data_IF_125540148881
#
_entry.id   IF_125540148881
#
_cell.length_a   1.000
_cell.length_b   1.000
_cell.length_c   1.000
_cell.angle_alpha   90.00
_cell.angle_beta   90.00
_cell.angle_gamma   90.00
#
_symmetry.space_group_name_H-M   'P 1'
#
loop_
_entity.id
_entity.type
_entity.pdbx_description
1 polymer ?
#
# COMPACT_ATOMS: atom_id res chain seq x y z
N UNK A 1 10.00 5.03 -6.22
CA UNK A 1 10.59 3.59 -7.27
C UNK A 1 8.88 2.37 -7.91
N UNK A 2 8.33 2.41 -7.44
CA UNK A 2 7.27 1.59 -8.29
C UNK A 2 6.90 2.33 -9.58
N UNK A 3 6.81 3.77 -9.89
CA UNK A 3 6.42 4.11 -11.07
C UNK A 3 7.67 4.01 -12.16
N UNK A 4 8.97 3.82 -11.45
CA UNK A 4 9.53 3.30 -12.50
C UNK A 4 10.01 1.77 -12.73
N UNK A 5 9.63 1.00 -12.16
CA UNK A 5 9.56 -0.24 -12.38
C UNK A 5 8.92 -0.69 -13.02
N UNK A 6 7.50 -0.42 -13.11
CA UNK A 6 6.22 -0.11 -13.83
C UNK A 6 6.46 -0.04 -14.66
N UNK A 7 7.03 1.18 -15.32
CA UNK A 7 7.17 2.12 -16.41
C UNK A 7 8.25 0.89 -17.16
N UNK A 8 9.16 0.30 -16.61
CA UNK A 8 10.42 -0.10 -17.16
C UNK A 8 9.98 -1.33 -17.99
N UNK A 9 8.72 -2.24 -17.26
CA UNK A 9 8.40 -3.31 -17.19
C UNK A 9 7.05 -3.62 -18.63
N UNK A 10 6.38 -2.26 -18.65
CA UNK A 10 5.43 -2.44 -20.08
C UNK A 10 6.23 -1.70 -20.79
N UNK A 11 5.15 -1.07 -21.97
CA UNK A 11 5.16 -0.96 -23.20
C UNK A 11 5.30 0.84 -23.21
N UNK A 12 6.39 1.50 -23.71
CA UNK A 12 6.81 2.85 -23.83
C UNK A 12 5.12 4.01 -23.84
N UNK A 13 4.51 2.96 -24.72
CA UNK A 13 3.30 3.92 -24.93
C UNK A 13 2.26 3.94 -23.89
N UNK A 14 2.31 3.33 -22.59
CA UNK A 14 1.34 3.35 -21.77
C UNK A 14 2.36 3.96 -20.69
N UNK A 15 3.54 4.55 -20.91
CA UNK A 15 4.57 4.99 -19.74
C UNK A 15 4.12 6.38 -19.10
N UNK A 16 3.17 7.51 -19.97
CA UNK A 16 2.54 8.37 -19.08
C UNK A 16 1.34 7.96 -18.50
N UNK A 17 0.25 6.88 -19.17
CA UNK A 17 -1.09 6.71 -18.10
C UNK A 17 -0.30 5.66 -16.94
N UNK A 18 0.78 5.17 -16.83
CA UNK A 18 1.71 4.30 -15.67
C UNK A 18 2.21 5.26 -14.35
N UNK A 19 3.10 6.41 -15.14
CA UNK A 19 3.08 7.63 -14.07
C UNK A 19 2.20 8.44 -13.81
N UNK A 20 1.37 8.51 -13.98
CA UNK A 20 0.02 9.67 -13.66
C UNK A 20 -0.90 8.28 -12.68
N UNK A 21 -1.04 6.94 -12.63
CA UNK A 21 -1.57 5.89 -11.83
C UNK A 21 -0.94 6.00 -11.07
N UNK A 22 0.48 6.17 -10.86
CA UNK A 22 1.14 5.98 -9.33
C UNK A 22 1.14 7.31 -8.98
N UNK A 23 0.91 8.70 -9.20
CA UNK A 23 0.39 9.57 -8.90
C UNK A 23 -0.40 9.93 -8.11
N UNK A 24 -1.92 9.46 -9.15
CA UNK A 24 -2.91 9.47 -8.44
C UNK A 24 -3.23 8.57 -7.14
N UNK A 25 -2.88 7.47 -6.82
CA UNK A 25 -2.55 6.66 -6.25
C UNK A 25 -2.39 7.55 -5.05
N UNK A 26 -1.38 7.90 -4.91
CA UNK A 26 -0.95 9.06 -3.77
C UNK A 26 -1.46 9.65 -3.37
N UNK A 27 -2.27 10.74 -4.51
CA UNK A 27 -3.69 11.57 -4.08
C UNK A 27 -4.86 10.82 -3.67
N UNK A 28 -5.19 10.18 -4.46
CA UNK A 28 -6.34 9.26 -3.58
C UNK A 28 -6.63 8.38 -2.39
N UNK A 29 -5.42 7.84 -2.46
CA UNK A 29 -4.93 7.15 -0.72
C UNK A 29 -4.94 7.84 -0.10
N UNK A 30 -4.48 9.18 0.18
CA UNK A 30 -4.10 10.40 1.10
C UNK A 30 -5.71 10.52 1.45
N UNK A 31 -6.50 11.02 0.49
CA UNK A 31 -7.73 11.48 0.92
C UNK A 31 -8.60 10.71 1.86
N UNK A 32 -8.58 9.14 0.68
CA UNK A 32 -9.68 8.06 1.30
C UNK A 32 -9.09 7.81 2.98
N UNK A 33 -7.88 7.68 3.09
CA UNK A 33 -7.24 7.17 4.66
C UNK A 33 -7.36 8.20 5.88
N UNK A 34 -7.61 9.60 5.07
CA UNK A 34 -7.40 10.29 6.24
C UNK A 34 -9.22 10.09 5.99
N UNK A 35 -9.82 10.65 5.08
CA UNK A 35 -11.52 10.83 5.49
C UNK A 35 -11.95 9.82 6.45
N UNK A 36 -11.87 8.46 6.14
CA UNK A 36 -11.99 7.41 6.89
C UNK A 36 -11.32 6.47 7.68
N UNK A 37 -9.91 6.00 6.77
CA UNK A 37 -9.25 4.59 6.41
C UNK A 37 -8.17 4.76 7.80
N UNK A 38 -7.62 5.80 8.59
CA UNK A 38 -6.91 6.13 9.73
C UNK A 38 -8.24 5.49 10.73
N UNK A 39 -9.62 6.10 11.00
CA UNK A 39 -10.73 5.94 11.88
C UNK A 39 -10.43 4.25 11.81
N UNK A 40 -10.89 4.20 10.70
CA UNK A 40 -11.62 2.26 10.48
C UNK A 40 -10.07 1.31 10.76
N UNK A 41 -9.10 1.95 10.66
CA UNK A 41 -8.11 1.12 11.13
C UNK A 41 -7.54 0.87 12.46
N UNK A 42 -7.52 2.35 13.33
CA UNK A 42 -7.11 2.36 14.44
C UNK A 42 -8.11 3.17 15.47
N UNK A 43 -9.19 3.33 14.93
CA UNK A 43 -10.22 3.62 15.65
C UNK A 43 -11.20 2.68 16.83
N UNK A 44 -10.47 2.74 18.01
CA UNK A 44 -11.13 1.51 19.19
C UNK A 44 -11.22 0.00 18.81
N UNK A 45 -11.15 -0.91 19.84
CA UNK A 45 -11.47 -1.86 20.64
C UNK A 45 -12.34 -3.30 19.57
N UNK A 46 -13.05 -2.54 18.61
CA UNK A 46 -13.92 -3.49 18.03
C UNK A 46 -12.67 -4.49 17.25
N UNK A 47 -13.18 -5.52 17.53
CA UNK A 47 -12.74 -6.89 16.82
C UNK A 47 -12.72 -6.77 15.09
N UNK A 48 -13.19 -6.23 15.07
CA UNK A 48 -13.80 -6.63 12.90
C UNK A 48 -13.10 -4.79 12.34
N UNK A 49 -13.10 -3.81 13.07
CA UNK A 49 -13.30 -2.18 12.43
C UNK A 49 -13.33 -1.51 13.74
N UNK A 50 -12.36 -0.44 13.39
CA UNK A 50 -12.14 1.13 14.23
C UNK A 50 -13.97 1.61 13.81
N UNK A 51 -14.26 2.16 15.23
CA UNK A 51 -16.04 2.16 15.73
C UNK A 51 -15.91 3.98 16.37
N UNK A 52 -14.56 4.01 16.63
CA UNK A 52 -14.47 5.24 17.40
C UNK A 52 -13.64 6.64 16.49
N UNK A 53 -14.06 7.68 17.04
CA UNK A 53 -12.85 8.70 16.41
C UNK A 53 -12.81 8.77 14.83
N UNK A 54 -13.86 8.04 14.16
CA UNK A 54 -13.61 8.27 12.68
C UNK A 54 -12.87 8.72 11.39
N UNK A 55 -13.46 10.27 12.04
CA UNK A 55 -12.87 11.67 11.39
C UNK A 55 -11.66 11.91 12.05
N UNK A 56 -10.52 12.11 11.56
CA UNK A 56 -9.28 12.81 12.30
C UNK A 56 -9.59 14.32 12.23
N UNK A 57 -10.64 14.89 11.09
CA UNK A 57 -10.45 16.40 11.00
C UNK A 57 -11.01 16.87 12.62
N UNK A 58 -10.19 17.08 13.34
CA UNK A 58 -10.57 17.80 14.79
C UNK A 58 -9.87 17.54 15.74
N UNK A 59 -9.67 18.49 16.91
CA UNK A 59 -8.67 18.08 17.69
C UNK A 59 -8.82 16.94 18.77
N UNK A 60 -10.19 16.61 18.85
CA UNK A 60 -10.30 15.59 20.00
C UNK A 60 -9.98 14.47 19.35
N UNK A 61 -10.28 14.39 18.03
CA UNK A 61 -9.61 13.06 17.21
C UNK A 61 -8.23 12.61 17.56
N UNK A 62 -7.39 13.98 17.17
CA UNK A 62 -5.94 13.48 17.37
C UNK A 62 -5.76 13.42 18.73
N UNK A 63 -6.16 13.88 19.54
CA UNK A 63 -5.91 13.94 21.42
C UNK A 63 -5.72 12.33 21.52
N UNK A 64 -7.13 11.47 20.81
CA UNK A 64 -7.47 10.41 21.02
C UNK A 64 -6.55 9.43 20.78
N UNK A 65 -5.80 9.48 19.70
CA UNK A 65 -4.65 8.82 18.57
C UNK A 65 -3.32 8.81 19.34
N UNK A 66 -3.40 10.17 20.04
CA UNK A 66 -1.91 10.54 20.74
C UNK A 66 -1.85 9.86 22.15
N UNK A 67 -2.89 9.90 22.79
CA UNK A 67 -2.80 8.88 23.87
C UNK A 67 -2.72 7.24 23.84
N UNK A 68 -3.54 6.68 22.64
CA UNK A 68 -3.74 5.36 22.66
C UNK A 68 -3.06 4.66 21.52
N UNK A 69 -2.09 5.45 20.28
CA UNK A 69 -0.63 4.97 19.67
C UNK A 69 0.30 5.44 20.73
N UNK A 70 0.98 4.48 20.35
CA UNK A 70 2.81 4.95 20.40
C UNK A 70 3.26 5.99 20.75
N UNK A 71 3.61 6.38 22.28
CA UNK A 71 3.49 7.81 22.76
C UNK A 71 5.28 8.35 22.25
N UNK A 72 5.93 7.71 21.44
CA UNK A 72 7.14 8.41 21.19
C UNK A 72 7.47 8.98 19.79
N UNK A 73 6.00 8.89 19.54
CA UNK A 73 5.76 9.17 17.58
C UNK A 73 4.92 10.32 17.25
N UNK A 74 4.88 11.82 17.06
CA UNK A 74 3.95 12.60 16.43
C UNK A 74 2.59 11.96 15.92
N UNK A 75 1.50 12.45 16.20
CA UNK A 75 0.22 11.80 15.59
C UNK A 75 0.45 12.12 13.78
N UNK A 76 0.72 13.10 13.35
CA UNK A 76 0.82 13.11 12.14
C UNK A 76 2.30 12.15 11.26
N UNK A 77 2.98 12.21 12.54
CA UNK A 77 4.49 11.32 11.73
C UNK A 77 3.78 9.63 11.89
N UNK A 78 3.08 9.23 12.96
CA UNK A 78 2.47 8.04 12.11
C UNK A 78 1.31 8.03 11.26
N UNK A 79 0.53 9.10 10.93
CA UNK A 79 -0.39 9.10 10.32
C UNK A 79 0.37 8.90 8.85
N UNK A 80 1.18 9.80 8.55
CA UNK A 80 1.96 10.08 7.31
C UNK A 80 3.08 8.60 7.39
N UNK A 81 3.47 7.54 8.20
CA UNK A 81 3.86 6.23 7.94
C UNK A 81 2.88 5.59 7.65
N UNK A 82 1.56 5.15 8.10
CA UNK A 82 0.66 3.82 7.60
C UNK A 82 0.03 4.76 6.33
N UNK A 83 -0.13 6.17 5.87
CA UNK A 83 -0.51 6.69 4.50
C UNK A 83 0.10 5.78 3.53
N UNK A 84 1.62 5.77 3.38
CA UNK A 84 2.53 5.61 2.56
C UNK A 84 2.11 4.30 2.46
N UNK A 85 1.84 3.24 3.16
CA UNK A 85 1.36 1.93 3.59
C UNK A 85 0.73 1.39 2.95
N UNK A 86 -0.73 2.21 3.11
CA UNK A 86 -1.68 2.02 2.47
C UNK A 86 -2.18 2.49 0.70
N UNK A 87 -1.18 3.59 0.45
CA UNK A 87 -0.81 3.83 -0.94
C UNK A 87 0.07 2.91 -1.38
N UNK A 88 1.04 2.37 -0.69
CA UNK A 88 1.45 0.90 -1.03
C UNK A 88 0.32 -0.54 -1.72
N UNK A 89 -0.30 -0.93 -1.27
CA UNK A 89 -0.97 -1.64 -1.20
C UNK A 89 -1.57 -1.42 -2.58
N UNK A 90 -2.61 -0.24 -2.70
CA UNK A 90 -3.08 0.30 -4.18
C UNK A 90 -2.02 0.68 -5.07
N UNK A 91 -0.97 0.52 -5.21
CA UNK A 91 0.01 0.85 -6.55
C UNK A 91 0.40 -0.41 -6.80
N UNK A 92 0.69 -1.63 -5.66
CA UNK A 92 1.04 -3.42 -6.13
C UNK A 92 0.03 -3.31 -7.25
N UNK A 93 -1.20 -3.47 -6.89
CA UNK A 93 -2.37 -3.45 -7.66
C UNK A 93 -2.41 -2.60 -9.18
N UNK A 94 -1.55 -1.28 -9.64
CA UNK A 94 -1.27 -0.60 -10.60
C UNK A 94 -0.42 -1.67 -11.63
N UNK A 95 0.73 -2.44 -11.03
CA UNK A 95 1.69 -3.26 -12.09
C UNK A 95 0.61 -4.24 -12.75
N UNK A 96 0.24 -5.20 -11.98
CA UNK A 96 -0.93 -6.36 -12.03
C UNK A 96 -1.63 -6.55 -13.21
N UNK A 97 -2.99 -4.71 -13.19
CA UNK A 97 -3.44 -4.76 -14.12
C UNK A 97 -3.02 -3.71 -15.19
N UNK A 98 -1.54 -3.47 -15.30
CA UNK A 98 -1.24 -2.23 -16.59
C UNK A 98 -1.87 -2.60 -17.99
N UNK A 99 -2.15 -1.66 -18.77
CA UNK A 99 -1.99 -2.16 -19.59
C UNK A 99 -3.34 -2.42 -20.16
N UNK A 100 -4.42 -2.87 -18.98
CA UNK A 100 -6.04 -3.37 -19.55
C UNK A 100 -6.98 -2.81 -18.56
N UNK A 101 -6.94 -1.88 -17.50
CA UNK A 101 -7.34 -1.32 -17.03
C UNK A 101 -8.06 -0.18 -17.31
N UNK A 102 -9.03 0.61 -17.57
CA UNK A 102 -9.46 2.13 -17.97
C UNK A 102 -9.23 3.12 -16.60
N UNK A 103 -8.25 3.79 -16.74
CA UNK A 103 -7.89 4.74 -16.13
C UNK A 103 -8.73 5.38 -14.46
N UNK A 104 -10.33 5.71 -15.03
CA UNK A 104 -10.91 5.65 -13.83
C UNK A 104 -11.65 5.07 -13.27
N UNK A 105 -11.58 3.59 -13.78
CA UNK A 105 -11.87 2.30 -12.57
C UNK A 105 -10.72 2.34 -11.91
N UNK A 106 -9.47 2.52 -12.23
CA UNK A 106 -8.54 2.41 -11.21
C UNK A 106 -8.85 3.45 -10.44
N UNK A 107 -8.90 4.63 -10.46
CA UNK A 107 -9.04 5.57 -9.58
C UNK A 107 -10.15 5.00 -8.56
N UNK A 108 -11.29 4.62 -8.81
CA UNK A 108 -12.27 4.67 -8.12
C UNK A 108 -11.90 3.53 -7.45
N UNK A 109 -11.28 2.47 -8.05
CA UNK A 109 -10.80 1.00 -7.69
C UNK A 109 -9.76 1.37 -5.84
N UNK A 110 -8.91 1.93 -6.40
CA UNK A 110 -7.69 2.74 -5.67
C UNK A 110 -8.49 3.37 -4.47
N UNK A 111 -9.15 4.47 -4.48
CA UNK A 111 -10.12 4.94 -3.70
C UNK A 111 -10.77 3.57 -2.66
N UNK A 112 -11.68 2.96 -3.08
CA UNK A 112 -12.02 1.69 -2.01
C UNK A 112 -11.38 1.13 -1.34
N UNK A 113 -10.23 0.74 -1.91
CA UNK A 113 -9.23 -0.18 -1.47
C UNK A 113 -8.55 0.53 -0.44
N UNK A 114 -8.18 1.56 -0.57
CA UNK A 114 -7.78 2.60 0.87
C UNK A 114 -8.37 3.48 1.45
N UNK A 115 -9.72 3.61 1.38
CA UNK A 115 -10.58 3.64 2.21
C UNK A 115 -11.33 3.36 3.12
N UNK A 116 -11.58 1.67 2.75
CA UNK A 116 -12.40 0.78 3.28
C UNK A 116 -11.50 -0.91 3.48
N UNK A 117 -11.02 -1.19 2.19
CA UNK A 117 -10.93 -2.57 2.32
C UNK A 117 -9.16 -2.80 3.24
N UNK A 118 -8.43 -2.04 2.49
CA UNK A 118 -6.79 -2.36 3.41
C UNK A 118 -6.94 -1.22 5.18
N UNK A 119 -7.62 -0.28 5.48
CA UNK A 119 -8.23 -0.01 7.25
C UNK A 119 -8.33 -1.22 7.19
N UNK A 120 -9.73 -1.92 7.40
CA UNK A 120 -9.97 -2.85 7.82
C UNK A 120 -9.36 -4.59 8.17
N UNK A 121 -8.84 -4.11 7.22
CA UNK A 121 -7.44 -5.44 7.04
C UNK A 121 -6.19 -5.05 8.14
N UNK A 122 -5.63 -3.88 7.88
CA UNK A 122 -5.07 -3.20 8.73
C UNK A 122 -5.80 -3.43 10.57
N UNK A 123 -6.81 -2.95 10.47
CA UNK A 123 -7.39 -2.95 12.11
C UNK A 123 -7.02 -4.64 12.74
N UNK A 124 -7.84 -5.43 11.59
CA UNK A 124 -7.22 -7.00 12.15
C UNK A 124 -6.03 -7.05 13.27
N UNK A 125 -5.20 -6.48 12.41
CA UNK A 125 -3.79 -6.42 12.97
C UNK A 125 -3.33 -6.10 13.82
N UNK A 126 -3.00 -4.56 12.93
CA UNK A 126 -1.92 -3.17 13.65
C UNK A 126 -2.95 -2.52 14.50
N UNK A 127 -4.44 -2.99 14.05
CA UNK A 127 -5.55 -2.09 14.96
C UNK A 127 -5.96 -2.34 16.05
N UNK A 128 -5.15 -3.75 16.66
CA UNK A 128 -5.67 -4.54 17.96
C UNK A 128 -7.07 -5.32 17.50
N UNK A 129 -7.27 -5.65 16.34
CA UNK A 129 -8.45 -6.51 16.08
C UNK A 129 -8.02 -8.15 15.95
N UNK A 130 -9.07 -8.57 15.71
CA UNK A 130 -9.43 -10.16 16.04
C UNK A 130 -8.13 -11.15 15.60
N UNK A 131 -7.33 -10.91 14.84
CA UNK A 131 -5.81 -11.72 14.07
C UNK A 131 -5.20 -11.64 15.45
N UNK A 132 -4.35 -9.83 16.22
CA UNK A 132 -3.75 -9.33 16.79
C UNK A 132 -4.38 -10.24 18.06
N UNK A 133 -5.11 -10.48 18.64
CA UNK A 133 -6.04 -11.06 19.69
C UNK A 133 -5.59 -12.44 19.75
N UNK A 134 -5.61 -13.31 18.71
CA UNK A 134 -4.83 -14.64 18.42
C UNK A 134 -3.19 -14.52 18.88
N UNK A 135 -2.09 -13.69 18.84
CA UNK A 135 -0.85 -13.70 18.23
C UNK A 135 -0.26 -13.55 16.57
N UNK A 136 -1.03 -13.38 16.00
CA UNK A 136 -0.82 -13.19 15.00
C UNK A 136 0.09 -11.72 14.73
N UNK A 137 1.51 -12.09 13.79
CA UNK A 137 1.72 -10.92 13.89
C UNK A 137 2.48 -10.72 12.21
N UNK A 138 2.44 -9.13 12.11
CA UNK A 138 3.05 -8.56 11.16
C UNK A 138 4.05 -7.61 11.64
N UNK A 139 4.89 -7.70 11.27
CA UNK A 139 6.01 -6.35 11.81
C UNK A 139 6.14 -5.14 10.67
N UNK A 140 6.09 -5.03 9.55
CA UNK A 140 6.53 -4.23 8.52
C UNK A 140 5.35 -4.25 7.07
N UNK A 141 4.44 -4.85 7.56
CA UNK A 141 3.28 -5.07 6.03
C UNK A 141 3.58 -6.17 5.47
N UNK A 142 3.92 -7.35 5.64
CA UNK A 142 3.79 -8.47 4.99
C UNK A 142 2.34 -8.81 4.53
N UNK A 143 1.70 -8.80 5.64
CA UNK A 143 0.35 -9.32 5.21
C UNK A 143 -0.60 -7.89 4.94
N UNK A 144 -0.31 -7.17 6.23
CA UNK A 144 -1.37 -5.72 6.29
C UNK A 144 -0.95 -5.15 4.46
N UNK A 145 -0.06 -4.73 4.28
CA UNK A 145 0.10 -4.25 2.97
C UNK A 145 0.21 -5.19 1.48
N UNK A 146 1.59 -6.16 1.83
CA UNK A 146 1.57 -6.64 0.68
C UNK A 146 0.82 -7.88 0.03
N UNK A 147 0.10 -8.37 1.44
CA UNK A 147 -1.16 -9.52 1.24
C UNK A 147 -2.21 -8.85 0.46
N UNK A 148 -2.80 -7.96 0.86
CA UNK A 148 -3.76 -6.87 0.58
C UNK A 148 -3.60 -6.44 -0.78
N UNK A 149 -2.76 -6.02 -1.26
CA UNK A 149 -2.19 -5.23 -2.18
C UNK A 149 -2.27 -6.24 -3.41
N UNK A 150 -1.82 -7.74 -3.52
CA UNK A 150 -1.28 -8.85 -3.77
C UNK A 150 -3.05 -9.51 -4.10
N UNK A 151 -3.81 -9.67 -3.00
CA UNK A 151 -4.70 -10.33 -3.22
C UNK A 151 -5.96 -9.67 -4.51
N UNK A 152 -5.99 -8.50 -3.98
CA UNK A 152 -6.01 -7.40 -5.24
C UNK A 152 -6.36 -7.14 -6.43
N UNK A 153 -4.89 -7.22 -6.30
CA UNK A 153 -3.52 -7.37 -8.07
C UNK A 153 -4.56 -8.95 -8.45
N UNK A 154 -4.57 -10.01 -7.65
CA UNK A 154 -5.14 -10.77 -8.54
C UNK A 154 -6.28 -11.40 -8.90
N UNK A 155 -7.11 -10.66 -8.38
CA UNK A 155 -8.65 -10.32 -8.08
C UNK A 155 -8.86 -9.40 -10.00
N UNK A 156 -7.85 -8.47 -9.30
CA UNK A 156 -8.32 -7.53 -10.99
C UNK A 156 -8.01 -8.35 -12.34
N UNK A 157 -6.57 -9.20 -12.02
CA UNK A 157 -5.79 -9.69 -13.17
C UNK A 157 -6.55 -11.15 -13.41
N UNK A 158 -7.51 -11.56 -12.91
CA UNK A 158 -8.71 -12.33 -13.11
C UNK A 158 -9.53 -11.88 -14.24
N UNK A 159 -10.16 -11.08 -13.58
CA UNK A 159 -11.43 -10.09 -13.77
C UNK A 159 -10.86 -9.36 -15.09
N UNK A 160 -9.99 -8.77 -15.55
CA UNK A 160 -9.55 -7.97 -16.50
C UNK A 160 -8.33 -8.83 -17.47
N UNK A 161 -8.36 -10.35 -17.31
CA UNK A 161 -8.23 -11.43 -18.48
C UNK A 161 -6.44 -11.10 -18.86
N UNK A 162 -6.01 -11.37 -19.37
CA UNK A 162 -4.96 -11.50 -20.29
C UNK A 162 -5.02 -9.82 -21.03
N UNK A 163 -3.30 -9.15 -21.09
CA UNK A 163 -3.11 -8.14 -21.79
C UNK A 163 -3.62 -8.56 -23.54
N UNK A 164 -3.88 -7.56 -24.01
CA UNK A 164 -4.17 -7.84 -25.63
C UNK A 164 -2.68 -8.14 -26.49
N UNK A 165 -3.09 -9.20 -27.06
CA UNK A 165 -1.39 -10.09 -28.03
C UNK A 165 -0.82 -10.78 -27.30
N UNK A 166 -1.67 -11.04 -25.79
CA UNK A 166 -0.28 -11.80 -25.00
C UNK A 166 -0.82 -13.63 -25.57
N UNK A 167 -1.64 -14.03 -26.20
CA UNK A 167 -1.92 -15.30 -26.96
C UNK A 167 -2.03 -14.47 -28.44
N UNK A 168 -1.51 -15.97 -28.84
CA UNK A 168 -1.96 -15.97 -30.60
C UNK A 168 -2.96 -16.58 -30.92
N UNK A 169 -3.94 -16.71 -32.07
CA UNK A 169 -4.99 -17.52 -32.18
C UNK A 169 -4.61 -18.82 -32.07
N UNK A 170 -3.81 -19.90 -31.52
CA UNK A 170 -3.80 -21.01 -31.03
C UNK A 170 -3.43 -20.99 -29.65
N UNK A 171 -3.86 -19.85 -28.92
CA UNK A 171 -3.37 -20.04 -27.80
C UNK A 171 -1.93 -19.75 -27.12
N UNK A 172 -1.07 -19.83 -27.96
CA UNK A 172 0.43 -19.61 -27.65
C UNK A 172 0.81 -18.56 -26.66
N UNK A 173 1.27 -18.64 -26.00
CA UNK A 173 1.46 -17.08 -25.14
C UNK A 173 2.70 -16.79 -26.36
N UNK A 174 2.87 -15.26 -26.51
CA UNK A 174 3.70 -14.51 -26.90
C UNK A 174 4.83 -13.82 -25.90
N UNK A 175 5.81 -13.34 -26.16
CA UNK A 175 6.54 -12.77 -25.14
C UNK A 175 6.23 -10.47 -25.23
N UNK A 176 5.95 -10.21 -24.57
CA UNK A 176 5.44 -8.66 -24.27
C UNK A 176 6.75 -7.74 -23.50
N UNK A 177 7.55 -7.94 -24.10
CA UNK A 177 8.62 -7.06 -23.19
C UNK A 177 8.48 -5.50 -22.52
N UNK A 178 9.08 -5.77 -21.44
CA UNK A 178 9.23 -4.04 -21.07
C UNK A 178 10.19 -3.09 -22.45
N UNK A 179 9.40 -1.92 -21.72
CA UNK A 179 10.78 -1.22 -23.30
C UNK A 179 11.79 -0.52 -22.79
N UNK A 180 12.33 -0.84 -21.37
CA UNK A 180 13.70 0.06 -20.70
C UNK A 180 13.95 -0.59 -18.95
N UNK A 181 14.46 -1.60 -19.14
CA UNK A 181 15.13 -2.58 -18.25
C UNK A 181 15.80 -1.64 -17.53
N UNK A 182 16.72 -0.90 -17.90
CA UNK A 182 17.52 0.43 -17.18
C UNK A 182 16.85 1.09 -16.29
N UNK A 183 15.17 1.37 -17.04
CA UNK A 183 14.71 2.37 -15.95
C UNK A 183 14.10 1.37 -14.96
N UNK A 184 14.12 0.09 -14.68
CA UNK A 184 13.00 -0.98 -14.23
C UNK A 184 14.32 -1.27 -12.73
N UNK A 185 15.56 -1.11 -13.04
CA UNK A 185 16.49 -1.13 -12.58
C UNK A 185 16.56 -0.08 -11.70
N UNK A 186 16.90 1.18 -12.10
CA UNK A 186 16.63 2.51 -11.17
C UNK A 186 15.72 2.53 -10.74
N UNK A 187 14.42 2.00 -11.02
CA UNK A 187 13.02 1.98 -10.03
C UNK A 187 13.66 0.82 -8.78
N UNK A 188 13.97 -0.04 -8.93
CA UNK A 188 14.48 -1.23 -8.36
C UNK A 188 15.42 -0.54 -6.84
N UNK A 189 16.35 0.36 -7.37
CA UNK A 189 17.38 0.60 -6.74
C UNK A 189 16.94 1.98 -5.51
N UNK A 190 15.65 2.64 -6.11
CA UNK A 190 15.09 3.93 -5.27
C UNK A 190 14.27 3.06 -4.37
N UNK A 191 13.55 1.96 -4.48
CA UNK A 191 12.72 1.10 -4.04
C UNK A 191 13.55 0.60 -2.71
N UNK A 192 15.19 0.08 -2.76
CA UNK A 192 15.58 -0.73 -1.94
C UNK A 192 16.08 0.22 -1.32
N UNK A 193 16.49 1.75 -1.50
CA UNK A 193 16.92 2.89 -0.56
C UNK A 193 15.79 2.51 0.17
N UNK A 194 14.60 2.89 -0.11
CA UNK A 194 13.47 3.61 0.95
C UNK A 194 13.06 2.07 1.66
N UNK A 195 14.08 1.18 1.35
CA UNK A 195 13.51 -0.04 2.25
C UNK A 195 14.23 0.10 3.31
N UNK A 196 15.49 0.57 3.15
CA UNK A 196 16.05 1.15 4.84
C UNK A 196 15.28 2.20 5.82
N UNK A 197 14.40 2.70 5.12
CA UNK A 197 13.18 3.46 6.23
C UNK A 197 12.34 2.61 6.83
N UNK A 198 11.84 1.65 5.48
CA UNK A 198 10.59 0.75 5.61
C UNK A 198 11.01 -0.21 6.70
N UNK A 199 11.39 -1.29 6.61
CA UNK A 199 11.85 -2.17 7.88
C UNK A 199 12.22 -1.59 9.04
N UNK A 200 13.54 -0.95 9.40
CA UNK A 200 13.81 -0.29 10.58
C UNK A 200 12.71 0.89 10.97
N UNK A 201 11.91 1.51 10.15
CA UNK A 201 11.32 2.66 10.57
C UNK A 201 9.83 1.99 11.62
N UNK A 202 9.51 0.70 10.61
CA UNK A 202 8.64 -0.11 11.74
C UNK A 202 8.52 -0.32 13.37
N UNK A 203 9.92 0.09 14.02
CA UNK A 203 9.76 -0.15 15.12
C UNK A 203 9.36 0.82 15.49
N UNK A 204 8.88 2.22 14.74
CA UNK A 204 8.33 3.26 15.29
C UNK A 204 9.15 3.65 16.57
N UNK A 205 10.16 3.16 16.86
CA UNK A 205 11.32 4.05 17.53
C UNK A 205 12.90 3.90 17.35
N UNK A 206 13.42 4.57 18.08
CA UNK A 206 14.73 4.64 18.15
C UNK A 206 15.54 4.70 19.26
N UNK A 207 14.67 4.37 20.22
CA UNK A 207 15.20 4.53 21.67
C UNK A 207 16.18 2.92 22.00
N UNK A 208 15.92 2.24 20.99
CA UNK A 208 17.16 1.23 21.04
C UNK A 208 17.79 0.81 19.61
N UNK A 209 18.93 1.54 19.28
CA UNK A 209 19.53 1.55 17.86
C UNK A 209 19.59 -0.06 17.63
N UNK A 210 20.19 -0.78 18.51
CA UNK A 210 20.89 -2.23 18.04
C UNK A 210 19.25 -3.28 17.91
N UNK A 211 17.95 -2.88 17.77
CA UNK A 211 16.79 -3.42 16.95
C UNK A 211 17.01 -2.69 15.47
N UNK A 212 17.08 -1.51 15.64
CA UNK A 212 17.08 -0.91 14.63
C UNK A 212 18.32 -1.43 13.42
N UNK A 213 19.28 -1.47 13.67
CA UNK A 213 20.48 -2.18 12.98
C UNK A 213 20.39 -3.84 12.39
N UNK A 214 19.65 -4.04 13.87
CA UNK A 214 19.54 -5.65 13.34
C UNK A 214 18.82 -5.80 12.55
N UNK A 215 17.41 -5.17 12.45
CA UNK A 215 16.21 -5.09 11.08
C UNK A 215 16.92 -5.16 10.15
N UNK A 216 17.60 -3.83 10.15
CA UNK A 216 18.50 -3.40 8.40
C UNK A 216 19.39 -4.46 7.92
N UNK A 217 20.14 -5.11 8.56
CA UNK A 217 21.14 -6.29 8.35
C UNK A 217 20.26 -7.55 8.31
N UNK A 218 19.06 -8.13 8.07
CA UNK A 218 18.59 -9.57 8.64
C UNK A 218 17.37 -9.21 7.31
#
# INVERSE_FOLDING_TARGET
GFARVESGFNRSKNTVNILSKNFIVFAVSSLGFMLLGWGLMFGGDNPFVGTQNLLILGGSGIDFYNDTLTPNVPFWGKFFFQLVFCGTAATIVSGAVAERIKYLSFIVFSFVLTLLIYPIVGHWIWGGGWLADLGFLDFAGDTVVHSVGGWAALSGAIILGPRLGKYDKNGKAKAIPGHNLSLAVIGLFVLWLGWFGFNPGSTMSFQNPSDVVHIVMT
#
